data_IF_607861069303
#
_entry.id   IF_607861069303
#
_cell.length_a   1.000
_cell.length_b   1.000
_cell.length_c   1.000
_cell.angle_alpha   90.00
_cell.angle_beta   90.00
_cell.angle_gamma   90.00
#
_symmetry.space_group_name_H-M   'P 1'
#
loop_
_entity.id
_entity.type
_entity.pdbx_description
1 polymer ?
#
# COMPACT_ATOMS: atom_id res chain seq x y z
N UNK A 1 -4.01 14.52 30.07
CA UNK A 1 -3.98 16.12 30.23
C UNK A 1 -5.64 16.50 30.41
N UNK A 2 -5.40 17.40 30.86
CA UNK A 2 -7.01 18.22 31.28
C UNK A 2 -6.67 19.63 29.90
N UNK A 3 -7.73 19.89 29.43
CA UNK A 3 -7.84 21.42 28.93
C UNK A 3 -6.50 21.50 28.06
N UNK A 4 -5.72 20.14 27.36
CA UNK A 4 -4.30 20.14 26.44
C UNK A 4 -5.31 21.22 25.36
N UNK A 5 -4.87 22.38 24.69
CA UNK A 5 -4.97 22.54 23.52
C UNK A 5 -3.78 23.10 22.55
N UNK A 6 -3.79 22.64 21.44
CA UNK A 6 -2.56 22.68 19.98
C UNK A 6 -2.39 24.50 20.18
N UNK A 7 -1.25 24.89 20.58
CA UNK A 7 -0.66 25.95 20.14
C UNK A 7 -0.94 26.42 18.75
N UNK A 8 -0.53 25.92 17.74
CA UNK A 8 -0.89 26.14 16.38
C UNK A 8 -1.85 25.17 16.01
N UNK A 9 -2.85 26.16 15.20
CA UNK A 9 -4.13 25.05 14.04
C UNK A 9 -3.44 25.65 12.53
N UNK A 10 -3.97 24.18 12.11
CA UNK A 10 -4.18 23.92 10.61
C UNK A 10 -4.80 25.21 9.76
N UNK A 11 -4.38 25.39 8.91
CA UNK A 11 -5.00 26.49 7.82
C UNK A 11 -6.09 26.51 7.23
N UNK A 12 -6.07 24.57 7.14
CA UNK A 12 -6.96 24.11 6.21
C UNK A 12 -8.28 24.13 7.09
N UNK A 13 -9.53 24.36 6.53
CA UNK A 13 -11.17 23.72 6.99
C UNK A 13 -11.90 23.05 6.56
N UNK A 14 -12.46 22.88 7.32
CA UNK A 14 -12.43 22.70 8.72
C UNK A 14 -11.37 21.73 9.37
N UNK A 15 -10.11 20.89 8.81
CA UNK A 15 -9.44 20.20 9.39
C UNK A 15 -8.39 19.86 7.94
N UNK A 16 -7.49 20.00 7.99
CA UNK A 16 -6.46 18.96 6.86
C UNK A 16 -7.33 17.34 6.66
N UNK A 17 -7.26 16.45 5.60
CA UNK A 17 -7.91 15.68 5.31
C UNK A 17 -6.78 14.16 6.44
N UNK A 18 -8.11 13.89 6.92
CA UNK A 18 -7.45 12.55 7.76
C UNK A 18 -7.53 11.80 6.99
N UNK A 19 -6.28 10.95 6.92
CA UNK A 19 -5.84 9.49 6.48
C UNK A 19 -5.90 8.64 7.16
N UNK A 20 -6.85 7.61 7.16
CA UNK A 20 -6.72 6.33 8.42
C UNK A 20 -6.49 5.21 7.92
N UNK A 21 -5.22 4.69 8.47
CA UNK A 21 -4.47 3.27 7.86
C UNK A 21 -5.39 2.12 8.84
N UNK A 22 -5.60 1.06 7.78
CA UNK A 22 -6.35 -0.43 8.96
C UNK A 22 -6.23 -1.55 7.85
N UNK A 23 -5.94 -2.45 8.18
CA UNK A 23 -5.92 -3.48 7.48
C UNK A 23 -6.96 -4.30 8.35
N UNK A 24 -8.04 -5.04 8.70
CA UNK A 24 -8.75 -5.56 8.87
C UNK A 24 -10.50 -5.14 8.76
N UNK A 25 -11.06 -5.70 8.56
CA UNK A 25 -12.81 -5.61 8.67
C UNK A 25 -13.22 -4.65 9.51
N UNK A 26 -12.98 -4.37 10.86
CA UNK A 26 -13.48 -3.62 11.90
C UNK A 26 -12.93 -2.52 11.43
N UNK A 27 -11.16 -1.90 11.81
CA UNK A 27 -10.52 -0.91 11.54
C UNK A 27 -11.05 -0.46 9.76
N UNK A 28 -11.18 -1.11 9.43
CA UNK A 28 -11.48 -0.38 7.92
C UNK A 28 -12.76 0.45 7.66
N UNK A 29 -14.32 -0.28 8.25
CA UNK A 29 -15.92 0.18 8.70
C UNK A 29 -14.87 1.65 9.53
N UNK A 30 -14.10 1.34 10.75
CA UNK A 30 -13.98 2.54 11.39
C UNK A 30 -13.22 3.83 10.41
N UNK A 31 -12.07 3.58 9.91
CA UNK A 31 -11.89 4.22 8.64
C UNK A 31 -12.87 5.44 7.97
N UNK A 32 -13.68 4.45 7.26
CA UNK A 32 -14.93 4.92 6.47
C UNK A 32 -15.59 5.88 7.30
N UNK A 33 -15.91 5.59 8.53
CA UNK A 33 -16.81 6.03 9.38
C UNK A 33 -15.94 7.67 9.67
N UNK A 34 -14.80 8.15 10.04
CA UNK A 34 -14.19 8.81 11.01
C UNK A 34 -13.03 9.31 10.02
N UNK A 35 -12.85 8.87 8.99
CA UNK A 35 -11.88 9.43 8.08
C UNK A 35 -12.56 9.83 7.54
N UNK A 36 -11.32 10.95 6.15
CA UNK A 36 -11.48 11.13 4.42
C UNK A 36 -11.08 10.39 3.75
N UNK A 37 -10.02 9.46 4.29
CA UNK A 37 -9.46 8.79 3.32
C UNK A 37 -9.28 7.42 4.00
N UNK A 38 -9.72 6.00 3.47
CA UNK A 38 -8.62 4.75 3.79
C UNK A 38 -7.15 4.87 3.05
N UNK A 39 -6.16 4.06 3.99
CA UNK A 39 -5.10 4.43 4.12
C UNK A 39 -4.87 2.89 3.57
N UNK A 40 -5.05 2.33 2.81
CA UNK A 40 -4.28 0.34 2.73
C UNK A 40 -2.96 0.66 2.94
N UNK A 41 -2.16 -0.21 4.10
CA UNK A 41 -1.25 0.12 4.02
C UNK A 41 -0.89 -1.30 3.38
N UNK A 42 0.76 -1.49 3.12
CA UNK A 42 1.79 -2.53 2.09
C UNK A 42 1.42 -4.29 2.59
N UNK A 43 0.23 -4.69 3.62
CA UNK A 43 0.36 -5.39 4.53
C UNK A 43 -0.21 -6.84 3.84
N UNK A 44 -1.46 -6.59 3.20
CA UNK A 44 -2.34 -7.15 2.83
C UNK A 44 -1.78 -7.73 1.22
N UNK A 45 -2.29 -8.57 1.07
CA UNK A 45 -2.70 -8.94 -0.48
C UNK A 45 -3.93 -8.96 -0.99
N UNK A 46 -3.80 -8.73 -2.28
CA UNK A 46 -4.69 -7.96 -3.64
C UNK A 46 -5.93 -8.42 -3.52
N UNK A 47 -6.14 -10.03 -3.31
CA UNK A 47 -7.17 -10.70 -2.91
C UNK A 47 -8.20 -10.21 -1.45
N UNK A 48 -7.36 -9.95 -0.40
CA UNK A 48 -7.42 -9.39 0.77
C UNK A 48 -8.24 -7.60 0.57
N UNK A 49 -7.06 -7.13 -0.06
CA UNK A 49 -7.44 -5.67 -0.49
C UNK A 49 -9.35 -5.66 -1.01
N UNK A 50 -9.43 -6.52 -1.95
CA UNK A 50 -10.49 -6.74 -2.79
C UNK A 50 -11.85 -6.70 -1.89
N UNK A 51 -11.45 -7.39 -0.70
CA UNK A 51 -12.73 -7.86 0.24
C UNK A 51 -13.08 -6.84 1.02
N UNK A 52 -11.82 -6.11 1.58
CA UNK A 52 -11.62 -4.81 2.39
C UNK A 52 -12.26 -3.62 1.64
N UNK A 53 -12.43 -3.96 0.05
CA UNK A 53 -13.12 -2.70 -0.37
C UNK A 53 -14.60 -2.69 -0.70
N UNK A 54 -14.43 -3.78 -0.48
CA UNK A 54 -16.28 -4.23 -0.95
C UNK A 54 -16.95 -3.45 1.01
N UNK A 55 -15.94 -4.01 2.18
CA UNK A 55 -16.43 -3.18 3.30
C UNK A 55 -16.34 -1.92 3.64
N UNK A 56 -15.32 -1.32 2.75
CA UNK A 56 -15.14 -0.12 2.74
C UNK A 56 -16.33 1.03 2.46
N UNK A 57 -16.52 0.41 0.70
CA UNK A 57 -17.81 1.04 -0.07
C UNK A 57 -18.88 1.26 0.77
N UNK A 58 -19.31 -0.35 1.48
CA UNK A 58 -20.47 -0.30 1.74
C UNK A 58 -20.59 0.57 3.25
N UNK A 59 -19.45 0.70 4.11
CA UNK A 59 -19.32 1.77 5.28
C UNK A 59 -19.95 3.25 5.28
N UNK A 60 -19.35 3.49 4.21
CA UNK A 60 -19.08 4.60 3.29
C UNK A 60 -20.48 5.21 2.97
N UNK A 61 -21.44 4.26 2.66
CA UNK A 61 -23.07 4.07 1.95
C UNK A 61 -23.75 4.23 3.08
N UNK A 62 -23.24 3.55 4.07
CA UNK A 62 -24.37 3.31 5.52
C UNK A 62 -24.04 4.36 6.06
N UNK A 63 -23.17 5.21 6.05
CA UNK A 63 -22.74 6.67 6.95
C UNK A 63 -23.43 7.74 5.79
N UNK A 64 -23.78 8.03 4.64
CA UNK A 64 -24.29 8.99 3.80
C UNK A 64 -23.40 9.97 3.60
N UNK A 65 -21.88 9.48 4.31
CA UNK A 65 -20.52 10.20 3.40
C UNK A 65 -20.86 9.72 1.91
N UNK A 66 -20.05 11.44 1.32
CA UNK A 66 -20.27 11.07 -0.11
C UNK A 66 -18.79 10.05 -0.40
N UNK A 67 -18.50 9.37 -1.82
CA UNK A 67 -17.77 8.50 -2.05
C UNK A 67 -16.10 9.23 -2.08
N UNK A 68 -15.29 8.74 -1.35
CA UNK A 68 -14.15 9.66 -1.16
C UNK A 68 -13.21 9.61 -2.56
N UNK A 69 -12.67 10.64 -2.81
CA UNK A 69 -11.96 11.19 -4.56
C UNK A 69 -11.09 9.99 -3.93
N UNK A 70 -10.16 9.91 -3.20
CA UNK A 70 -9.11 9.40 -3.10
C UNK A 70 -9.13 8.40 -2.26
N UNK A 71 -8.59 6.72 -2.80
CA UNK A 71 -8.63 5.77 -2.16
C UNK A 71 -7.27 4.94 -2.23
N UNK A 72 -6.62 5.04 -1.29
CA UNK A 72 -5.07 4.76 -1.27
C UNK A 72 -4.63 3.66 -0.91
N UNK A 73 -3.37 2.84 -1.68
CA UNK A 73 -2.63 2.20 -1.53
C UNK A 73 -1.41 2.58 -1.37
N UNK A 74 -0.51 1.61 -0.64
CA UNK A 74 0.78 1.86 -0.01
C UNK A 74 1.23 0.54 -0.91
N UNK A 75 2.64 0.50 -1.65
CA UNK A 75 2.99 -0.82 -2.33
C UNK A 75 5.00 -0.65 -2.24
N UNK A 76 5.15 -1.79 -1.88
CA UNK A 76 6.50 -1.74 -2.11
C UNK A 76 6.89 -2.03 -3.69
N UNK A 77 7.62 -0.78 -4.82
CA UNK A 77 7.37 -1.31 -5.96
C UNK A 77 9.20 -1.58 -6.41
N UNK A 78 9.49 -2.41 -7.19
CA UNK A 78 10.74 -2.32 -8.02
C UNK A 78 10.85 -2.54 -9.24
N UNK A 79 10.87 -2.16 -10.01
CA UNK A 79 11.02 -1.85 -11.68
C UNK A 79 12.55 -2.77 -12.26
N UNK A 80 12.82 -3.22 -13.01
CA UNK A 80 13.87 -3.61 -13.58
C UNK A 80 13.69 -4.03 -15.19
N UNK A 81 14.80 -4.70 -15.65
CA UNK A 81 14.35 -4.91 -17.18
C UNK A 81 13.77 -6.35 -17.02
N UNK A 82 14.31 -7.08 -16.13
CA UNK A 82 13.21 -8.35 -16.43
C UNK A 82 12.57 -8.62 -15.16
N UNK A 83 11.64 -9.28 -14.41
CA UNK A 83 10.64 -9.72 -13.65
C UNK A 83 12.36 -10.67 -12.45
N UNK A 84 12.39 -11.55 -13.17
CA UNK A 84 13.51 -12.35 -12.40
C UNK A 84 14.68 -11.96 -11.99
N UNK A 85 14.98 -9.88 -12.57
CA UNK A 85 15.85 -9.50 -11.91
C UNK A 85 15.33 -8.94 -11.27
N UNK A 86 14.68 -8.17 -10.87
CA UNK A 86 13.56 -7.38 -10.20
C UNK A 86 13.77 -8.35 -8.57
N UNK A 87 13.03 -9.48 -8.91
CA UNK A 87 13.01 -10.43 -8.01
C UNK A 87 14.28 -10.80 -7.30
N UNK A 88 15.35 -10.65 -7.72
CA UNK A 88 16.54 -11.10 -7.61
C UNK A 88 17.14 -9.64 -6.30
N UNK A 89 16.98 -8.63 -7.20
CA UNK A 89 17.76 -7.33 -6.59
C UNK A 89 16.97 -6.91 -5.31
N UNK A 90 15.30 -7.18 -5.21
CA UNK A 90 14.75 -6.61 -4.54
C UNK A 90 14.56 -7.74 -3.15
N UNK A 91 14.55 -9.39 -3.36
CA UNK A 91 14.59 -10.00 -2.61
C UNK A 91 15.08 -9.75 -0.78
N UNK A 92 16.65 -9.68 -0.82
CA UNK A 92 17.26 -9.23 0.69
C UNK A 92 16.73 -8.63 1.46
N UNK A 93 16.36 -6.83 0.30
CA UNK A 93 15.32 -6.16 1.54
C UNK A 93 14.38 -6.43 1.98
N UNK A 94 13.77 -6.89 0.64
CA UNK A 94 11.97 -7.18 1.39
C UNK A 94 11.91 -8.29 2.18
N UNK A 95 12.82 -9.53 2.53
CA UNK A 95 12.65 -10.44 3.14
C UNK A 95 12.73 -10.21 4.34
N UNK A 96 14.05 -9.30 4.47
CA UNK A 96 14.23 -8.85 6.26
C UNK A 96 12.73 -8.15 6.56
N UNK A 97 12.82 -6.52 5.66
CA UNK A 97 11.50 -5.93 6.12
C UNK A 97 10.34 -6.62 6.56
N UNK A 98 10.03 -7.35 6.25
CA UNK A 98 8.66 -8.51 6.04
C UNK A 98 8.97 -9.08 7.11
N UNK A 99 10.20 -9.61 7.74
CA UNK A 99 10.84 -10.63 9.16
C UNK A 99 10.78 -9.87 9.98
N UNK A 100 10.93 -8.16 9.91
CA UNK A 100 10.73 -7.20 11.00
C UNK A 100 9.34 -7.36 11.08
N UNK A 101 8.71 -6.67 10.45
CA UNK A 101 6.93 -6.47 10.96
C UNK A 101 6.63 -7.59 11.28
N UNK A 102 6.61 -8.70 10.74
CA UNK A 102 6.20 -10.25 11.64
C UNK A 102 6.92 -10.24 13.21
N UNK A 103 7.81 -10.05 13.66
CA UNK A 103 8.49 -9.43 14.74
C UNK A 103 7.50 -8.78 15.57
N UNK A 104 7.34 -7.31 15.03
CA UNK A 104 6.21 -6.55 15.84
C UNK A 104 4.64 -7.05 15.68
N UNK A 105 4.67 -8.21 15.00
CA UNK A 105 3.18 -8.86 15.00
C UNK A 105 1.93 -7.75 14.18
N UNK A 106 2.55 -7.25 13.13
CA UNK A 106 2.08 -6.62 11.81
C UNK A 106 1.13 -7.20 11.17
N UNK A 107 1.30 -8.85 11.32
CA UNK A 107 0.37 -9.26 10.49
C UNK A 107 -0.68 -10.44 10.99
N UNK A 108 -0.28 -10.05 12.69
CA UNK A 108 -1.56 -10.61 13.73
C UNK A 108 -2.84 -10.05 13.12
N UNK A 109 -3.37 -9.30 12.48
CA UNK A 109 -4.72 -8.62 12.05
C UNK A 109 -5.16 -8.62 10.78
N UNK A 110 -4.11 -9.82 10.08
CA UNK A 110 -4.49 -9.95 8.68
C UNK A 110 -5.09 -11.86 8.29
N UNK A 111 -5.69 -11.73 7.37
CA UNK A 111 -6.37 -13.33 6.92
C UNK A 111 -4.99 -14.29 7.25
N UNK A 112 -5.05 -15.73 7.45
CA UNK A 112 -4.34 -16.62 7.63
C UNK A 112 -3.19 -16.67 6.24
N UNK A 113 -3.80 -16.73 5.37
CA UNK A 113 -2.93 -16.27 3.78
C UNK A 113 -2.11 -15.38 3.49
N UNK A 114 -2.10 -14.40 4.60
CA UNK A 114 -1.27 -13.09 4.63
C UNK A 114 -0.34 -12.90 5.42
N UNK A 115 -0.08 -13.86 6.16
CA UNK A 115 1.42 -13.80 7.04
C UNK A 115 2.39 -13.80 6.13
N UNK A 116 3.12 -13.28 7.52
CA UNK A 116 5.20 -13.26 6.35
C UNK A 116 6.21 -13.94 6.57
N UNK A 117 5.23 -15.02 7.74
CA UNK A 117 6.41 -16.04 7.93
C UNK A 117 6.13 -17.43 6.77
N UNK A 118 5.84 -16.53 4.97
CA UNK A 118 5.85 -17.43 3.90
C UNK A 118 7.32 -17.59 2.92
N UNK A 119 7.74 -17.93 2.35
CA UNK A 119 8.84 -18.68 1.24
C UNK A 119 8.66 -16.84 0.46
N UNK A 120 9.50 -16.48 0.19
CA UNK A 120 9.62 -15.24 -0.47
C UNK A 120 8.67 -15.38 -1.79
N UNK A 121 9.04 -15.84 -2.63
CA UNK A 121 7.37 -16.06 -3.47
C UNK A 121 6.39 -16.26 -3.39
N UNK A 122 5.86 -16.94 -2.37
CA UNK A 122 4.53 -16.85 -1.96
C UNK A 122 4.24 -15.56 -1.00
N UNK A 123 5.25 -14.96 -0.34
CA UNK A 123 5.35 -13.59 0.48
C UNK A 123 5.02 -12.25 -0.68
N UNK A 124 6.08 -12.32 -1.66
CA UNK A 124 5.63 -11.65 -2.92
C UNK A 124 4.36 -11.44 -3.60
N UNK A 125 3.64 -12.48 -3.73
CA UNK A 125 2.51 -13.13 -4.58
C UNK A 125 1.22 -12.07 -4.42
N UNK A 126 1.02 -11.35 -5.33
CA UNK A 126 -0.04 -10.23 -4.85
C UNK A 126 0.11 -9.23 -3.95
N UNK A 127 1.11 -8.90 -3.35
CA UNK A 127 1.24 -8.51 -2.15
C UNK A 127 2.40 -6.99 -3.04
N UNK A 128 3.65 -7.37 -3.71
CA UNK A 128 4.29 -6.41 -4.14
C UNK A 128 4.30 -5.93 -5.74
N UNK A 129 4.53 -4.69 -5.81
CA UNK A 129 4.46 -4.90 -7.36
C UNK A 129 6.07 -5.06 -8.02
N UNK A 130 6.40 -6.07 -8.42
CA UNK A 130 7.80 -6.63 -8.69
C UNK A 130 7.83 -7.02 -10.09
N UNK A 131 8.91 -6.40 -10.67
CA UNK A 131 8.87 -7.11 -12.27
C UNK A 131 9.77 -6.27 -13.27
N UNK A 132 9.35 -6.40 -15.21
CA UNK A 132 9.61 -5.42 -15.92
C UNK A 132 8.98 -4.80 -15.63
N UNK A 133 9.00 -3.30 -16.80
CA UNK A 133 7.95 -2.19 -16.81
C UNK A 133 6.55 -2.91 -17.15
N UNK A 134 6.11 -3.66 -18.36
CA UNK A 134 5.08 -4.42 -18.62
C UNK A 134 4.20 -5.32 -17.15
N UNK A 135 5.30 -6.00 -16.71
CA UNK A 135 5.04 -6.45 -15.60
C UNK A 135 4.31 -5.34 -14.03
N UNK A 136 5.29 -4.68 -14.03
CA UNK A 136 4.38 -3.90 -13.10
C UNK A 136 3.19 -2.54 -13.53
N UNK A 137 3.06 -2.98 -14.50
CA UNK A 137 1.77 -1.60 -15.29
C UNK A 137 0.83 -2.78 -15.54
N UNK A 138 0.74 -4.28 -15.39
CA UNK A 138 -0.44 -5.22 -14.78
C UNK A 138 -0.47 -4.87 -13.68
N UNK A 139 0.15 -4.96 -12.66
CA UNK A 139 0.13 -5.22 -11.19
C UNK A 139 -0.66 -3.99 -10.95
N UNK A 140 -0.14 -2.94 -11.33
CA UNK A 140 -1.07 -1.59 -10.55
C UNK A 140 -2.54 -1.60 -11.41
N UNK A 141 -2.64 -1.97 -12.47
CA UNK A 141 -3.74 -1.78 -13.16
C UNK A 141 -5.03 -2.75 -12.27
N UNK A 142 -4.56 -4.54 -11.95
CA UNK A 142 -4.91 -5.11 -11.16
C UNK A 142 -5.54 -3.87 -10.10
N UNK A 143 -5.14 -3.43 -9.27
CA UNK A 143 -5.16 -2.21 -8.02
C UNK A 143 -6.58 -1.35 -8.54
N UNK A 144 -6.13 -0.35 -9.88
CA UNK A 144 -6.76 0.08 -10.56
C UNK A 144 -8.36 -0.15 -10.49
N UNK A 145 -8.67 -1.69 -10.99
CA UNK A 145 -9.48 -2.60 -11.24
C UNK A 145 -10.38 -2.33 -9.72
N UNK A 146 -10.14 -2.96 -8.84
CA UNK A 146 -10.68 -3.01 -7.70
C UNK A 146 -10.94 -1.62 -7.29
N UNK A 147 -10.27 -0.24 -7.87
CA UNK A 147 -11.01 1.05 -7.04
C UNK A 147 -9.59 1.89 -6.43
N UNK A 148 -8.69 1.32 -6.14
CA UNK A 148 -7.63 2.23 -5.94
C UNK A 148 -6.75 3.22 -6.80
N UNK A 149 -7.19 4.52 -6.52
CA UNK A 149 -6.80 5.60 -7.47
C UNK A 149 -5.23 6.45 -7.11
N UNK A 150 -5.01 6.28 -5.89
CA UNK A 150 -3.93 7.17 -5.26
C UNK A 150 -2.72 5.99 -4.76
N UNK A 151 -1.41 5.74 -5.49
CA UNK A 151 -0.42 5.14 -5.00
C UNK A 151 0.87 5.99 -4.18
N UNK A 152 1.05 5.17 -2.98
CA UNK A 152 2.39 5.62 -2.25
C UNK A 152 3.09 3.92 -2.66
N UNK A 153 4.40 4.87 -3.34
CA UNK A 153 5.29 3.43 -3.64
C UNK A 153 6.19 3.74 -2.97
N UNK A 154 6.87 2.69 -2.48
CA UNK A 154 8.04 2.67 -1.79
C UNK A 154 9.18 1.80 -2.07
N UNK A 155 10.14 2.51 -2.54
CA UNK A 155 11.30 2.06 -3.79
C UNK A 155 12.39 1.65 -2.80
N UNK A 156 12.76 2.75 -1.69
CA UNK A 156 14.04 2.57 -1.01
C UNK A 156 13.74 1.31 0.42
N UNK A 157 14.54 0.38 0.67
CA UNK A 157 14.59 0.17 1.96
C UNK A 157 15.73 -0.53 2.61
N UNK A 158 15.73 -0.81 3.44
CA UNK A 158 17.27 -1.29 4.27
C UNK A 158 18.17 -2.07 3.59
N UNK A 159 19.25 -2.23 3.37
CA UNK A 159 20.16 -2.91 2.84
C UNK A 159 19.91 -3.30 1.29
N UNK A 160 19.31 -1.68 0.53
CA UNK A 160 19.19 -1.89 -1.03
C UNK A 160 20.22 -0.64 -1.36
N UNK A 161 21.01 -0.51 -2.30
CA UNK A 161 21.99 0.43 -2.27
C UNK A 161 21.16 1.65 -3.21
N UNK A 162 21.34 2.73 -2.93
CA UNK A 162 20.77 4.13 -3.19
C UNK A 162 21.29 3.64 -4.98
N UNK A 163 22.11 3.32 -5.66
CA UNK A 163 22.42 3.62 -6.95
C UNK A 163 20.96 2.77 -7.73
N UNK A 164 20.91 1.32 -7.07
CA UNK A 164 20.17 0.21 -7.70
C UNK A 164 18.58 0.53 -7.38
N UNK A 165 18.24 1.73 -6.15
CA UNK A 165 16.82 2.18 -5.96
C UNK A 165 16.62 2.97 -7.20
N UNK A 166 17.39 3.66 -7.73
CA UNK A 166 17.74 5.11 -7.90
C UNK A 166 17.48 5.13 -9.40
N UNK A 167 17.96 3.62 -9.71
CA UNK A 167 17.76 3.34 -11.45
C UNK A 167 16.75 2.24 -11.47
N UNK A 168 15.69 1.61 -10.58
CA UNK A 168 14.56 1.25 -10.56
C UNK A 168 13.36 2.66 -10.40
N UNK A 169 13.59 3.19 -9.80
CA UNK A 169 12.63 4.42 -9.77
C UNK A 169 13.00 5.38 -11.22
N UNK A 170 14.06 5.47 -12.03
CA UNK A 170 14.56 5.85 -13.58
C UNK A 170 13.49 5.26 -14.15
N UNK A 171 13.60 4.28 -14.20
CA UNK A 171 12.90 3.29 -14.73
C UNK A 171 11.46 3.04 -15.07
N UNK A 172 10.79 3.10 -13.43
CA UNK A 172 9.19 3.31 -13.78
C UNK A 172 8.92 4.65 -14.13
N UNK A 173 9.54 5.70 -14.00
CA UNK A 173 9.07 7.22 -14.57
C UNK A 173 9.29 7.23 -15.76
N UNK A 174 10.07 6.82 -17.06
CA UNK A 174 10.40 6.66 -17.82
C UNK A 174 9.66 5.72 -18.60
N UNK A 175 9.25 4.07 -18.27
CA UNK A 175 8.45 3.01 -18.38
C UNK A 175 6.91 2.97 -18.58
N UNK A 176 7.51 3.08 -17.03
CA UNK A 176 5.44 2.67 -16.29
C UNK A 176 4.38 3.84 -15.87
N UNK A 177 5.34 4.61 -15.54
CA UNK A 177 4.21 6.32 -15.10
C UNK A 177 3.50 6.84 -16.22
N UNK A 178 4.43 6.93 -17.67
CA UNK A 178 3.18 7.25 -18.86
C UNK A 178 2.57 6.35 -19.44
N UNK A 179 2.67 5.65 -19.17
CA UNK A 179 1.25 3.56 -19.39
C UNK A 179 0.61 4.26 -18.77
N UNK A 180 0.66 4.51 -17.33
CA UNK A 180 -0.58 4.41 -16.19
C UNK A 180 -1.68 6.01 -16.18
N UNK A 181 -1.19 6.96 -17.21
CA UNK A 181 -1.96 8.59 -17.23
C UNK A 181 -3.72 7.95 -18.14
#
# INVERSE_FOLDING_TARGET
LRDARPSVWPLQKPHPPVWIAANGHGPVRRAARLGDVWFANPHAKLSTLEEQMGIYRGAVAEHGAGQPEDIVVSREVFVARTRAEALRLARPALEERFRVYATQGQDQQLPPGDRFDLPFEQLAEDRFILGSPDDCIEQIERYRRIGFNYFIMDYHWLDLDDATALESLRLFGREVAPALR
#
